data_IF_218714802748
#
_entry.id   IF_218714802748
#
_cell.length_a   1.000
_cell.length_b   1.000
_cell.length_c   1.000
_cell.angle_alpha   90.00
_cell.angle_beta   90.00
_cell.angle_gamma   90.00
#
_symmetry.space_group_name_H-M   'P 1'
#
loop_
_entity.id
_entity.type
_entity.pdbx_description
1 polymer ?
#
# COMPACT_ATOMS: atom_id res chain seq x y z
N UNK A 1 -12.61 -16.52 -1.90
CA UNK A 1 -12.76 -15.12 -1.79
C UNK A 1 -13.81 -14.92 -0.79
N UNK A 2 -13.33 -14.14 0.32
CA UNK A 2 -14.38 -13.59 1.35
C UNK A 2 -14.79 -12.58 0.69
N UNK A 3 -16.71 -12.90 0.73
CA UNK A 3 -17.71 -11.83 0.58
C UNK A 3 -17.50 -10.73 1.36
N UNK A 4 -16.68 -10.23 2.66
CA UNK A 4 -16.71 -9.48 3.46
C UNK A 4 -16.33 -7.99 2.28
N UNK A 5 -15.15 -8.00 1.19
CA UNK A 5 -14.49 -7.37 0.45
C UNK A 5 -15.22 -7.09 -0.85
N UNK A 6 -16.28 -7.77 -1.08
CA UNK A 6 -16.60 -7.87 -2.46
C UNK A 6 -16.98 -6.20 -3.13
N UNK A 7 -17.30 -5.36 -1.87
CA UNK A 7 -17.36 -3.74 -2.26
C UNK A 7 -16.51 -2.90 -2.29
N UNK A 8 -15.31 -3.51 -1.96
CA UNK A 8 -13.94 -2.93 -2.23
C UNK A 8 -13.47 -2.97 -3.66
N UNK A 9 -13.28 -2.00 -4.06
CA UNK A 9 -12.89 -1.43 -5.50
C UNK A 9 -11.74 -0.59 -5.25
N UNK A 10 -11.36 -0.18 -4.34
CA UNK A 10 -10.40 1.24 -3.95
C UNK A 10 -9.53 1.35 -2.77
N UNK A 11 -8.71 1.47 -2.34
CA UNK A 11 -8.26 2.28 -0.60
C UNK A 11 -9.03 2.70 -0.31
N UNK A 12 -9.69 3.18 -0.66
CA UNK A 12 -10.45 4.68 0.19
C UNK A 12 -11.99 4.07 0.23
N UNK A 13 -12.46 2.66 -0.04
CA UNK A 13 -13.77 2.18 0.49
C UNK A 13 -13.49 1.10 1.86
N UNK A 14 -12.05 1.37 1.85
CA UNK A 14 -11.59 0.48 3.52
C UNK A 14 -12.24 1.72 4.79
N UNK A 15 -12.50 1.11 5.59
CA UNK A 15 -11.97 2.50 7.37
C UNK A 15 -10.97 3.54 7.03
N UNK A 16 -10.89 4.56 7.28
CA UNK A 16 -10.45 5.59 7.35
C UNK A 16 -9.38 5.05 8.36
N UNK A 17 -9.47 4.25 9.59
CA UNK A 17 -8.80 4.31 10.41
C UNK A 17 -7.80 2.76 10.04
N UNK A 18 -8.62 1.81 9.18
CA UNK A 18 -7.45 0.75 8.60
C UNK A 18 -6.34 2.03 7.74
N UNK A 19 -6.40 2.35 7.63
CA UNK A 19 -5.46 3.17 6.51
C UNK A 19 -4.54 4.31 7.49
N UNK A 20 -5.17 4.94 8.62
CA UNK A 20 -4.32 5.41 9.63
C UNK A 20 -3.26 4.44 10.33
N UNK A 21 -4.14 3.08 10.39
CA UNK A 21 -3.31 2.12 11.32
C UNK A 21 -1.96 1.59 10.30
N UNK A 22 -2.29 1.42 8.86
CA UNK A 22 -0.94 0.58 8.48
C UNK A 22 0.04 1.85 8.11
N UNK A 23 -0.51 2.99 7.39
CA UNK A 23 0.60 4.27 7.91
C UNK A 23 1.13 4.70 9.49
N UNK A 24 0.63 4.85 9.89
CA UNK A 24 1.58 4.59 11.24
C UNK A 24 2.13 3.66 11.62
N UNK A 25 1.95 2.43 11.00
CA UNK A 25 2.71 1.46 11.03
C UNK A 25 3.85 1.60 10.46
N UNK A 26 3.91 1.48 9.25
CA UNK A 26 5.10 1.50 8.53
C UNK A 26 6.13 3.05 8.69
N UNK A 27 5.47 3.71 8.82
CA UNK A 27 5.89 4.95 9.82
C UNK A 27 7.03 5.06 10.76
N UNK A 28 6.86 4.13 11.46
CA UNK A 28 7.32 3.74 12.90
C UNK A 28 8.15 2.31 13.21
N UNK A 29 7.70 1.29 12.46
CA UNK A 29 7.91 -0.16 12.48
C UNK A 29 9.89 0.24 12.55
N UNK A 30 10.17 0.95 12.12
CA UNK A 30 11.92 0.90 12.08
C UNK A 30 12.84 2.05 12.77
N UNK A 31 11.72 3.00 13.77
CA UNK A 31 12.41 3.57 14.73
C UNK A 31 13.35 3.43 15.44
N UNK A 32 13.58 2.06 15.58
CA UNK A 32 14.46 1.34 16.52
C UNK A 32 16.40 0.87 15.25
N UNK A 33 15.85 0.91 14.17
CA UNK A 33 16.71 0.36 13.31
C UNK A 33 17.65 1.72 12.79
N UNK A 34 18.95 1.74 13.29
CA UNK A 34 19.80 2.82 13.36
C UNK A 34 19.93 3.00 12.15
N UNK A 35 19.84 4.77 11.55
CA UNK A 35 20.28 4.88 10.22
C UNK A 35 19.26 4.78 9.18
N UNK A 36 17.92 3.70 9.76
CA UNK A 36 16.73 3.38 8.80
C UNK A 36 15.73 4.60 8.98
N UNK A 37 14.89 4.85 8.09
CA UNK A 37 13.68 5.74 8.67
C UNK A 37 12.75 5.54 7.26
N UNK A 38 11.23 5.79 7.50
CA UNK A 38 10.05 5.64 6.00
C UNK A 38 10.10 7.01 5.77
N UNK A 39 9.68 7.31 4.82
CA UNK A 39 8.43 8.55 4.42
C UNK A 39 7.51 8.42 3.24
N UNK A 40 6.27 8.60 4.00
CA UNK A 40 5.04 7.98 3.14
C UNK A 40 4.74 9.65 2.59
N UNK A 41 4.62 9.13 0.95
CA UNK A 41 4.00 10.00 -0.25
C UNK A 41 2.84 10.41 0.17
N UNK A 42 2.16 8.86 0.33
CA UNK A 42 0.73 9.16 0.58
C UNK A 42 -0.07 7.54 -0.03
N UNK A 43 -1.11 7.42 -0.39
CA UNK A 43 -2.10 6.63 -0.94
C UNK A 43 -2.33 6.84 -2.20
N UNK A 44 -2.54 5.94 -2.82
CA UNK A 44 -2.60 5.70 -4.78
C UNK A 44 -3.90 4.44 -5.17
N UNK A 45 -4.61 5.02 -5.64
CA UNK A 45 -5.67 4.02 -6.41
C UNK A 45 -5.33 2.48 -7.25
N UNK A 46 -6.01 1.99 -6.85
CA UNK A 46 -6.10 0.62 -7.73
C UNK A 46 -5.33 0.75 -9.34
N UNK A 47 -5.71 1.65 -10.06
CA UNK A 47 -5.04 1.79 -11.28
C UNK A 47 -3.58 1.95 -11.26
N UNK A 48 -2.70 2.88 -10.58
CA UNK A 48 -1.92 3.24 -10.21
C UNK A 48 -1.07 1.99 -10.08
N UNK A 49 -1.84 1.01 -8.52
CA UNK A 49 -0.50 -0.13 -8.40
C UNK A 49 -0.89 -1.17 -9.55
N UNK A 50 -2.02 -1.42 -10.71
CA UNK A 50 -1.86 -2.27 -11.50
C UNK A 50 -0.53 -1.68 -12.80
N UNK A 51 -0.71 -0.55 -12.88
CA UNK A 51 0.68 -0.46 -13.75
C UNK A 51 1.88 -0.82 -12.97
N UNK A 52 2.18 -0.30 -11.98
CA UNK A 52 2.98 -0.75 -11.06
C UNK A 52 3.20 -2.47 -11.38
N UNK A 53 2.50 -2.96 -11.17
CA UNK A 53 2.51 -4.57 -11.36
C UNK A 53 2.50 -4.98 -12.70
N UNK A 54 1.99 -4.20 -13.85
CA UNK A 54 2.59 -4.75 -15.15
C UNK A 54 3.71 -4.08 -15.79
N UNK A 55 4.26 -3.34 -15.29
CA UNK A 55 5.76 -2.75 -15.50
C UNK A 55 6.77 -3.67 -14.10
N UNK A 56 6.37 -4.09 -13.01
CA UNK A 56 7.26 -5.47 -12.75
C UNK A 56 7.39 -6.59 -13.96
N UNK A 57 6.58 -6.47 -14.00
CA UNK A 57 6.02 -8.08 -14.63
C UNK A 57 7.17 -8.08 -16.59
N UNK A 58 7.08 -7.02 -16.70
CA UNK A 58 8.21 -6.54 -18.51
C UNK A 58 9.31 -6.64 -17.92
N UNK A 59 10.20 -5.83 -16.78
CA UNK A 59 11.07 -5.52 -16.45
C UNK A 59 11.75 -7.22 -15.66
N UNK A 60 10.70 -8.25 -15.20
CA UNK A 60 11.03 -9.79 -15.26
C UNK A 60 11.23 -10.69 -16.30
N UNK A 61 11.25 -9.99 -17.34
CA UNK A 61 10.80 -10.78 -18.50
C UNK A 61 12.02 -10.29 -19.84
N UNK A 62 12.50 -8.97 -19.26
CA UNK A 62 14.02 -8.39 -19.64
C UNK A 62 14.84 -9.18 -19.49
#
# INVERSE_FOLDING_TARGET
>A
LNPYYAEVKQYSDLPEILLNQISHFFAHYKDLEAGKWVELEGWEDAEHAAGLIKKAIERASS
#
